data_IF_498980066592
#
_entry.id   IF_498980066592
#
_cell.length_a   1.000
_cell.length_b   1.000
_cell.length_c   1.000
_cell.angle_alpha   90.00
_cell.angle_beta   90.00
_cell.angle_gamma   90.00
#
_symmetry.space_group_name_H-M   'P 1'
#
loop_
_entity.id
_entity.type
_entity.pdbx_description
1 polymer ?
#
# COMPACT_ATOMS: atom_id res chain seq x y z
N UNK A 1 17.95 31.01 46.38
CA UNK A 1 18.66 30.55 44.96
C UNK A 1 18.10 28.80 45.45
N UNK A 2 16.73 28.91 45.04
CA UNK A 2 16.75 27.37 44.87
C UNK A 2 15.76 26.83 43.67
N UNK A 3 17.00 25.79 42.82
CA UNK A 3 16.64 25.22 41.39
C UNK A 3 16.02 24.60 41.55
N UNK A 4 14.66 25.03 40.90
CA UNK A 4 13.36 23.32 40.62
C UNK A 4 14.07 23.44 39.05
N UNK A 5 14.74 22.01 39.19
CA UNK A 5 14.06 20.83 38.16
C UNK A 5 13.62 20.64 37.60
N UNK A 6 13.20 21.02 36.55
CA UNK A 6 12.11 20.06 35.50
C UNK A 6 12.51 18.44 34.98
N UNK A 7 11.92 17.52 35.60
CA UNK A 7 12.03 16.36 35.32
C UNK A 7 11.21 16.42 34.03
N UNK A 8 11.82 16.36 32.86
CA UNK A 8 10.72 15.57 31.48
C UNK A 8 10.94 14.46 31.24
N UNK A 9 10.30 13.35 31.56
CA UNK A 9 9.95 12.14 31.01
C UNK A 9 9.64 11.53 30.08
N UNK A 10 10.61 11.28 28.89
CA UNK A 10 10.45 10.63 27.58
C UNK A 10 10.12 9.66 27.98
N UNK A 11 8.94 9.11 27.72
CA UNK A 11 8.31 7.85 27.64
C UNK A 11 8.57 7.59 26.74
N UNK A 12 8.84 6.01 26.65
CA UNK A 12 9.09 4.83 25.40
C UNK A 12 8.76 4.88 24.11
N UNK A 13 9.24 5.35 23.18
CA UNK A 13 8.68 5.33 21.76
C UNK A 13 7.85 4.05 21.69
N UNK A 14 6.61 3.64 21.71
CA UNK A 14 5.98 2.73 21.13
C UNK A 14 6.26 2.75 19.77
N UNK A 15 7.30 1.67 19.12
CA UNK A 15 7.16 1.13 18.37
C UNK A 15 5.95 0.12 17.38
N UNK A 16 5.39 1.35 16.40
CA UNK A 16 4.47 0.64 15.97
C UNK A 16 4.20 -1.17 15.76
N UNK A 17 3.77 -1.67 16.05
CA UNK A 17 3.66 -3.38 16.06
C UNK A 17 3.24 -3.75 14.80
N UNK A 18 4.37 -4.81 14.35
CA UNK A 18 4.49 -5.31 13.23
C UNK A 18 2.99 -6.23 12.83
N UNK A 19 1.80 -5.32 12.89
CA UNK A 19 0.46 -6.30 12.57
C UNK A 19 -0.34 -5.94 11.78
N UNK A 20 -0.85 -6.00 10.65
CA UNK A 20 -1.74 -5.64 9.84
C UNK A 20 -2.59 -7.15 9.24
N UNK A 21 -3.63 -7.11 10.40
CA UNK A 21 -4.57 -8.35 10.33
C UNK A 21 -6.30 -7.62 10.08
N UNK A 22 -7.12 -8.46 9.13
CA UNK A 22 -8.12 -8.23 9.14
C UNK A 22 -8.63 -8.16 7.82
N UNK A 23 -9.75 -7.14 7.68
CA UNK A 23 -10.16 -6.49 6.33
C UNK A 23 -10.07 -5.05 5.94
N UNK A 24 -9.74 -4.45 5.15
CA UNK A 24 -8.94 -3.12 4.87
C UNK A 24 -9.79 -2.89 3.73
N UNK A 25 -10.19 -1.40 3.19
CA UNK A 25 -10.35 -1.21 2.10
C UNK A 25 -8.88 -0.23 1.28
N UNK A 26 -8.49 -0.93 0.88
CA UNK A 26 -7.09 -0.12 0.12
C UNK A 26 -7.71 0.67 -0.61
N UNK A 27 -7.54 2.34 -0.53
CA UNK A 27 -7.38 3.13 -1.61
C UNK A 27 -6.21 3.37 -2.36
N UNK A 28 -6.07 3.44 -3.32
CA UNK A 28 -5.31 4.38 -4.20
C UNK A 28 -5.63 6.00 -4.61
N UNK A 29 -4.63 6.65 -4.35
CA UNK A 29 -5.40 8.31 -5.00
C UNK A 29 -4.40 8.45 -6.49
N UNK A 30 -5.22 7.83 -7.32
CA UNK A 30 -4.68 7.96 -8.74
C UNK A 30 -5.22 9.27 -9.39
N UNK A 31 -5.92 10.02 -8.98
CA UNK A 31 -6.21 10.97 -9.16
C UNK A 31 -5.24 12.32 -9.25
N UNK A 32 -4.47 11.97 -7.84
CA UNK A 32 -3.27 12.97 -7.65
C UNK A 32 -2.19 12.49 -8.03
N UNK A 33 -2.28 10.99 -9.14
CA UNK A 33 -0.59 10.26 -8.98
C UNK A 33 0.20 11.40 -9.76
N UNK A 34 1.90 11.37 -9.62
CA UNK A 34 2.69 12.27 -10.27
C UNK A 34 3.66 11.49 -10.46
N UNK A 35 4.43 11.81 -11.61
CA UNK A 35 5.55 11.09 -12.13
C UNK A 35 5.86 11.58 -13.55
N UNK A 36 6.74 10.79 -13.80
CA UNK A 36 7.62 11.53 -15.57
C UNK A 36 6.91 10.38 -16.50
N UNK A 37 6.40 9.48 -15.88
CA UNK A 37 5.96 8.15 -17.14
C UNK A 37 4.36 8.69 -17.65
N UNK A 38 4.43 8.83 -19.48
CA UNK A 38 2.60 8.89 -20.08
C UNK A 38 1.91 9.09 -19.21
N UNK A 39 1.39 7.47 -18.34
CA UNK A 39 0.42 6.89 -17.62
C UNK A 39 0.73 8.09 -16.33
N UNK A 40 1.30 8.95 -15.87
CA UNK A 40 1.49 9.68 -14.81
C UNK A 40 0.59 10.48 -14.92
N UNK A 41 0.33 10.98 -16.18
CA UNK A 41 -0.23 12.50 -16.60
C UNK A 41 -1.68 12.36 -17.32
N UNK A 42 -2.12 10.84 -16.91
CA UNK A 42 -3.41 10.60 -17.33
C UNK A 42 -4.19 10.61 -16.33
N UNK A 43 -6.30 10.97 -16.58
CA UNK A 43 -6.75 11.35 -15.43
C UNK A 43 -7.23 9.88 -15.32
N UNK A 44 -7.12 9.24 -14.28
CA UNK A 44 -7.61 8.68 -13.95
C UNK A 44 -8.43 8.36 -12.16
N UNK A 45 -9.73 8.39 -11.42
CA UNK A 45 -10.77 8.23 -10.70
C UNK A 45 -9.57 7.88 -9.46
N UNK A 46 -9.92 8.17 -8.30
CA UNK A 46 -9.53 7.30 -7.20
C UNK A 46 -10.56 5.77 -6.47
N UNK A 47 -9.56 4.77 -6.81
CA UNK A 47 -10.08 3.54 -6.87
C UNK A 47 -9.98 2.79 -5.37
N UNK A 48 -10.74 2.06 -4.96
CA UNK A 48 -10.46 1.25 -3.64
C UNK A 48 -10.89 0.04 -3.83
N UNK A 49 -10.14 -1.30 -3.18
CA UNK A 49 -10.97 -2.77 -3.08
C UNK A 49 -11.16 -3.30 -1.74
N UNK A 50 -11.97 -4.12 -1.58
CA UNK A 50 -11.65 -4.30 0.12
C UNK A 50 -10.73 -5.83 0.03
N UNK A 51 -9.82 -6.20 1.05
CA UNK A 51 -9.07 -7.24 1.09
C UNK A 51 -8.41 -7.54 2.64
N UNK A 52 -8.72 -9.14 2.57
CA UNK A 52 -8.15 -9.58 4.29
C UNK A 52 -7.12 -9.47 3.90
N UNK A 53 -6.00 -9.33 5.09
CA UNK A 53 -4.57 -9.40 5.41
C UNK A 53 -4.98 -9.95 6.82
N UNK A 54 -3.93 -11.41 6.55
CA UNK A 54 -3.27 -11.98 7.93
C UNK A 54 -1.62 -11.58 7.88
N UNK A 55 -1.01 -11.60 8.88
CA UNK A 55 -0.01 -11.26 9.89
C UNK A 55 0.67 -11.68 10.49
N UNK A 56 2.06 -12.16 10.32
CA UNK A 56 2.66 -13.17 11.44
C UNK A 56 4.34 -12.71 11.29
N UNK A 57 4.97 -13.02 12.40
CA UNK A 57 5.84 -12.98 12.68
C UNK A 57 6.66 -14.71 13.10
N UNK A 58 8.03 -14.73 12.10
CA UNK A 58 8.23 -15.87 12.29
C UNK A 58 10.22 -15.61 11.96
N UNK A 59 10.94 -15.92 13.40
CA UNK A 59 12.57 -16.12 13.36
C UNK A 59 12.73 -14.24 13.04
N UNK A 60 11.92 -13.16 14.05
CA UNK A 60 12.24 -11.83 13.90
C UNK A 60 12.20 -11.51 12.34
N UNK A 61 11.25 -12.26 11.14
CA UNK A 61 11.15 -11.83 10.21
C UNK A 61 9.25 -11.25 10.15
N UNK A 62 8.78 -10.52 9.85
CA UNK A 62 7.23 -10.36 9.71
C UNK A 62 6.81 -9.96 8.60
N UNK A 63 6.10 -11.37 8.13
CA UNK A 63 5.57 -10.84 6.77
C UNK A 63 3.61 -10.65 7.05
N UNK A 64 3.19 -9.37 6.01
CA UNK A 64 1.70 -9.48 6.32
C UNK A 64 1.08 -9.80 4.54
N UNK A 65 0.30 -10.93 4.53
CA UNK A 65 -0.66 -11.48 3.12
C UNK A 65 -1.61 -11.03 2.81
N UNK A 66 -1.88 -10.72 1.66
CA UNK A 66 -3.56 -10.47 0.95
C UNK A 66 -3.98 -12.44 1.29
N UNK A 67 -5.25 -12.68 1.81
CA UNK A 67 -5.93 -13.88 1.96
C UNK A 67 -6.72 -13.91 1.03
N UNK A 68 -7.74 -12.92 1.35
CA UNK A 68 -9.10 -12.44 1.02
C UNK A 68 -9.00 -12.03 -0.06
N UNK A 69 -10.05 -11.41 -1.13
CA UNK A 69 -10.07 -9.96 -2.42
C UNK A 69 -10.19 -10.16 -3.24
N UNK A 70 -10.64 -9.05 -4.29
CA UNK A 70 -10.90 -9.42 -5.46
C UNK A 70 -9.60 -9.42 -6.87
N UNK A 71 -9.35 -10.74 -7.39
CA UNK A 71 -8.17 -10.94 -7.80
C UNK A 71 -7.60 -9.60 -9.02
N UNK A 72 -6.25 -9.59 -9.32
CA UNK A 72 -6.32 -8.24 -9.86
C UNK A 72 -6.30 -8.42 -11.22
N UNK A 73 -6.92 -7.17 -12.01
CA UNK A 73 -7.56 -7.10 -13.52
C UNK A 73 -6.29 -7.53 -15.06
N UNK A 74 -5.01 -7.37 -13.87
CA UNK A 74 -3.61 -7.75 -14.76
C UNK A 74 -3.69 -8.86 -13.97
N UNK A 75 -2.78 -9.94 -14.97
CA UNK A 75 -2.82 -11.22 -14.51
C UNK A 75 -1.42 -10.89 -14.37
N UNK A 76 -0.43 -10.79 -14.39
CA UNK A 76 0.93 -10.43 -14.64
C UNK A 76 1.30 -10.26 -13.01
N UNK A 77 0.74 -9.40 -12.44
CA UNK A 77 0.96 -9.05 -11.07
C UNK A 77 0.73 -10.61 -10.08
N UNK A 78 1.92 -10.67 -9.65
CA UNK A 78 2.36 -11.67 -8.20
C UNK A 78 1.48 -11.70 -7.14
N UNK A 79 0.92 -13.03 -7.01
CA UNK A 79 -0.58 -13.45 -5.96
C UNK A 79 0.41 -14.62 -5.21
N UNK A 80 -0.07 -14.66 -3.63
CA UNK A 80 -0.64 -13.09 -3.29
C UNK A 80 -0.08 -11.87 -2.93
N UNK A 81 -0.88 -11.14 -2.66
CA UNK A 81 0.28 -9.73 -2.33
C UNK A 81 1.07 -9.42 -1.05
N UNK A 82 2.25 -10.01 -0.95
CA UNK A 82 2.68 -10.00 0.31
C UNK A 82 4.02 -8.36 0.58
N UNK A 83 3.52 -8.12 1.59
CA UNK A 83 4.44 -7.43 2.56
C UNK A 83 5.27 -7.90 3.85
N UNK A 84 6.65 -7.32 3.37
CA UNK A 84 7.76 -7.40 4.70
C UNK A 84 7.65 -6.13 5.69
N UNK A 85 7.60 -6.58 6.93
CA UNK A 85 7.86 -5.36 7.65
C UNK A 85 9.47 -4.96 7.66
N UNK A 86 9.79 -3.61 7.64
CA UNK A 86 11.55 -3.02 7.50
C UNK A 86 11.42 -2.54 9.00
N UNK A 87 10.81 -2.37 10.01
CA UNK A 87 11.01 -1.89 11.61
C UNK A 87 9.71 -0.44 11.37
N UNK A 88 9.21 -0.33 10.33
CA UNK A 88 8.26 0.81 10.60
C UNK A 88 7.56 1.00 9.47
N UNK A 89 7.32 0.19 8.79
CA UNK A 89 6.23 0.11 7.14
C UNK A 89 6.05 -1.48 6.77
N UNK A 90 5.14 -1.71 6.25
CA UNK A 90 4.65 -2.84 5.25
C UNK A 90 5.61 -2.47 3.94
N UNK A 91 6.37 -3.43 3.08
CA UNK A 91 6.77 -2.97 1.94
C UNK A 91 6.63 -4.04 1.47
N UNK A 92 6.01 -4.11 0.13
CA UNK A 92 5.80 -4.85 -0.78
C UNK A 92 6.44 -4.20 -2.39
N UNK A 93 7.56 -5.43 -2.36
CA UNK A 93 8.19 -4.58 -4.16
C UNK A 93 7.98 -5.91 -4.88
N UNK A 94 7.68 -5.81 -5.93
CA UNK A 94 7.06 -7.12 -6.96
C UNK A 94 7.23 -6.75 -8.47
N UNK A 95 7.93 -7.45 -9.65
CA UNK A 95 7.92 -6.96 -10.89
C UNK A 95 6.30 -7.28 -11.58
N UNK A 96 6.09 -6.85 -12.54
CA UNK A 96 4.92 -7.23 -13.80
C UNK A 96 5.10 -6.34 -14.96
N UNK A 97 3.83 -6.57 -15.60
CA UNK A 97 3.66 -5.92 -16.90
C UNK A 97 3.05 -4.85 -17.06
N UNK A 98 3.28 -3.80 -16.88
CA UNK A 98 2.56 -2.27 -16.96
C UNK A 98 1.67 -2.55 -18.37
N UNK A 99 0.70 -2.69 -18.18
CA UNK A 99 -0.49 -2.43 -19.38
C UNK A 99 -0.41 -0.82 -19.76
N UNK A 100 0.22 -0.68 -20.72
CA UNK A 100 0.46 1.08 -21.55
C UNK A 100 -0.64 1.35 -22.14
N UNK A 101 -1.62 1.98 -21.42
CA UNK A 101 -2.37 2.82 -22.11
C UNK A 101 -2.03 4.42 -22.80
N UNK A 102 -2.37 4.65 -24.21
CA UNK A 102 -1.83 5.77 -24.79
C UNK A 102 -2.85 6.12 -25.12
N UNK A 103 -4.17 5.91 -25.14
CA UNK A 103 -5.51 6.68 -25.63
C UNK A 103 -6.49 5.74 -26.47
N UNK A 104 -7.92 6.55 -27.15
CA UNK A 104 -8.43 5.44 -27.55
C UNK A 104 -8.04 4.93 -29.04
N UNK A 105 -8.06 3.52 -29.07
CA UNK A 105 -7.70 2.73 -30.95
C UNK A 105 -6.43 2.79 -30.72
N UNK A 106 -5.53 3.10 -29.75
CA UNK A 106 -4.43 2.77 -30.00
C UNK A 106 -4.01 1.54 -28.85
N UNK A 107 -2.94 0.85 -29.90
CA UNK A 107 -2.73 -0.72 -28.99
C UNK A 107 -1.68 -0.54 -27.68
N UNK A 108 -2.29 -1.07 -26.50
CA UNK A 108 -1.58 -0.79 -25.35
C UNK A 108 -0.45 -2.53 -25.75
N UNK A 109 0.85 -1.45 -25.43
CA UNK A 109 1.78 -2.83 -24.93
C UNK A 109 1.74 -2.86 -23.75
N UNK A 110 2.52 -4.80 -23.45
CA UNK A 110 2.60 -4.72 -22.37
C UNK A 110 4.02 -4.52 -21.73
N UNK A 111 4.30 -3.32 -21.06
CA UNK A 111 6.10 -3.18 -20.58
C UNK A 111 6.14 -3.64 -19.69
N UNK A 112 7.46 -3.74 -19.52
CA UNK A 112 7.84 -4.25 -17.77
C UNK A 112 8.07 -2.90 -16.70
N UNK A 113 7.67 -3.52 -15.60
CA UNK A 113 7.52 -2.48 -14.70
C UNK A 113 7.96 -3.17 -13.14
N UNK A 114 8.72 -2.30 -12.41
CA UNK A 114 9.35 -2.95 -11.31
C UNK A 114 8.11 -1.72 -10.05
N UNK A 115 7.31 -2.64 -8.63
CA UNK A 115 6.74 -1.44 -8.17
C UNK A 115 7.25 -1.42 -6.57
N UNK A 116 7.03 -1.04 -5.55
CA UNK A 116 7.32 -0.85 -4.11
C UNK A 116 6.23 -0.01 -3.97
N UNK A 117 5.38 -0.56 -3.39
CA UNK A 117 4.44 0.08 -2.54
C UNK A 117 4.84 -0.46 -0.49
N UNK A 118 4.34 0.65 -0.22
CA UNK A 118 4.39 0.89 1.45
C UNK A 118 3.00 1.35 2.06
N UNK A 119 3.10 0.94 3.22
CA UNK A 119 2.22 1.67 4.34
C UNK A 119 2.77 1.27 5.70
N UNK A 120 2.47 2.48 6.25
CA UNK A 120 2.69 3.09 7.51
C UNK A 120 1.38 2.62 8.53
N UNK A 121 1.68 2.21 9.41
CA UNK A 121 0.49 2.12 10.69
C UNK A 121 0.50 3.73 11.05
N UNK A 122 -0.74 4.22 10.93
CA UNK A 122 -1.41 5.27 12.19
C UNK A 122 -2.09 5.01 13.26
N UNK A 123 -1.57 5.91 14.19
CA UNK A 123 -2.47 5.42 15.44
C UNK A 123 -4.34 5.58 15.94
N UNK A 124 -4.61 5.88 14.28
CA UNK A 124 -6.14 5.63 14.01
C UNK A 124 -6.49 4.17 13.79
N UNK A 125 -5.48 3.21 13.38
CA UNK A 125 -6.00 2.15 12.49
C UNK A 125 -5.53 2.06 11.22
N UNK A 126 -5.31 2.70 10.75
CA UNK A 126 -5.63 3.18 9.58
C UNK A 126 -4.21 3.12 9.19
N UNK A 127 -3.82 2.80 7.60
CA UNK A 127 -2.10 2.95 6.74
C UNK A 127 -2.07 3.45 5.77
N UNK A 128 -1.01 4.43 5.97
CA UNK A 128 -0.73 5.29 4.98
C UNK A 128 0.69 5.04 3.98
N UNK A 129 0.58 5.71 2.53
CA UNK A 129 1.92 5.35 2.45
C UNK A 129 1.23 6.21 0.81
N UNK A 130 3.13 5.38 -0.01
CA UNK A 130 2.93 5.79 -1.19
C UNK A 130 3.09 4.04 -2.38
N UNK A 131 2.60 4.64 -3.57
CA UNK A 131 3.04 3.37 -4.62
C UNK A 131 3.65 3.93 -5.67
N UNK A 132 5.32 3.77 -5.78
CA UNK A 132 5.67 3.90 -6.82
C UNK A 132 5.86 2.54 -7.82
N UNK A 133 5.65 2.85 -9.03
CA UNK A 133 6.22 2.22 -10.20
C UNK A 133 7.31 2.54 -11.46
N UNK A 134 7.92 2.17 -11.30
CA UNK A 134 9.21 2.45 -12.32
C UNK A 134 8.91 1.47 -13.44
N UNK A 135 8.75 1.97 -14.93
CA UNK A 135 8.30 1.64 -16.18
C UNK A 135 9.76 1.76 -16.92
N UNK A 136 9.90 0.52 -17.43
CA UNK A 136 11.73 -0.09 -18.02
C UNK A 136 11.40 0.85 -19.14
N UNK A 137 10.60 0.59 -20.25
CA UNK A 137 10.94 1.14 -21.97
C UNK A 137 9.35 1.03 -22.62
N UNK A 138 9.29 1.57 -23.61
CA UNK A 138 8.46 1.89 -24.47
C UNK A 138 7.52 3.44 -23.84
N UNK A 139 6.46 3.67 -24.68
CA UNK A 139 5.16 4.76 -24.61
C UNK A 139 5.20 4.88 -23.06
N UNK A 140 5.29 4.08 -21.96
CA UNK A 140 4.76 4.74 -20.75
C UNK A 140 5.89 4.77 -20.26
N UNK A 141 7.27 4.78 -20.25
CA UNK A 141 8.53 4.57 -19.83
C UNK A 141 9.01 5.77 -19.03
N UNK A 142 9.41 5.54 -17.55
CA UNK A 142 9.61 6.41 -16.33
C UNK A 142 8.87 6.02 -15.17
N UNK A 143 8.22 7.09 -14.54
CA UNK A 143 7.66 6.79 -13.65
C UNK A 143 6.38 7.34 -13.06
N UNK A 144 5.35 6.39 -11.85
CA UNK A 144 4.36 6.85 -11.76
C UNK A 144 4.37 6.86 -9.93
N UNK A 145 3.56 7.59 -9.56
CA UNK A 145 3.60 7.67 -7.95
C UNK A 145 2.57 7.89 -7.55
N UNK A 146 1.90 7.63 -6.64
CA UNK A 146 0.78 7.83 -6.07
C UNK A 146 0.64 7.57 -4.64
N UNK A 147 -0.16 8.18 -3.54
CA UNK A 147 -0.49 8.33 -2.50
C UNK A 147 -1.23 7.12 -2.17
N UNK A 148 -1.30 6.41 -1.46
CA UNK A 148 -2.62 4.92 -1.08
C UNK A 148 -2.45 4.78 0.48
N UNK A 149 -3.81 4.28 0.90
CA UNK A 149 -4.00 4.17 2.22
C UNK A 149 -4.69 2.81 2.85
N UNK A 150 -4.65 2.47 3.93
CA UNK A 150 -5.88 1.01 4.02
C UNK A 150 -6.57 1.52 5.30
N UNK A 151 -8.16 1.50 5.39
CA UNK A 151 -9.10 1.64 6.48
C UNK A 151 -9.63 0.70 6.60
N UNK A 152 -9.47 0.30 7.96
CA UNK A 152 -9.82 -0.79 8.88
C UNK A 152 -11.53 -0.73 8.09
N UNK A 153 -12.20 -2.27 7.39
CA UNK A 153 -13.74 -2.00 7.63
C UNK A 153 -13.78 -2.59 8.97
N UNK A 154 -14.72 -1.44 9.74
CA UNK A 154 -15.68 -2.14 10.95
C UNK A 154 -16.25 -3.88 11.01
N UNK A 155 -15.97 -4.56 11.11
CA UNK A 155 -16.72 -5.75 11.40
C UNK A 155 -18.02 -5.39 11.97
N UNK A 156 -19.44 -5.38 11.44
CA UNK A 156 -20.27 -4.68 12.18
C UNK A 156 -20.76 -6.11 12.89
N UNK A 157 -20.44 -5.96 13.97
CA UNK A 157 -20.40 -6.73 15.60
C UNK A 157 -22.35 -6.98 15.17
N UNK A 158 -22.59 -8.53 14.68
CA UNK A 158 -24.02 -8.54 14.80
C UNK A 158 -24.23 -8.62 16.19
N UNK A 159 -25.11 -7.86 17.05
CA UNK A 159 -25.51 -8.02 18.06
C UNK A 159 -26.25 -9.34 18.62
N UNK A 160 -25.50 -10.25 19.43
CA UNK A 160 -25.90 -11.18 19.91
C UNK A 160 -26.94 -10.64 20.86
N UNK A 161 -27.91 -11.07 20.92
CA UNK A 161 -28.96 -10.91 21.51
C UNK A 161 -30.40 -10.43 21.45
N UNK A 162 -30.86 -11.66 20.98
CA UNK A 162 -32.88 -11.47 21.96
C UNK A 162 -33.28 -12.92 22.25
#
# INVERSE_FOLDING_TARGET
>A
MLVVGLIAGFGPAHAAEPTWTGQYSLKRFAATKTGTSLAATQREPDFADTYTFSSGCIGGVCTAAVVAGPAPANPTLPQPARYTWDGQKWVHTYDWMWDCYQGPGVPKPYNKAHSVAYYAPQPDGTFTGVWRTDIADGPCAGSVVMNVAAYPVRSSAVPFGS
#
